data_IF_727870401804
#
_entry.id   IF_727870401804
#
_cell.length_a   1.000
_cell.length_b   1.000
_cell.length_c   1.000
_cell.angle_alpha   90.00
_cell.angle_beta   90.00
_cell.angle_gamma   90.00
#
_symmetry.space_group_name_H-M   'P 1'
#
loop_
_entity.id
_entity.type
_entity.pdbx_description
1 polymer ?
#
# COMPACT_ATOMS: atom_id res chain seq x y z
N UNK A 1 -8.36 -10.46 -0.12
CA UNK A 1 -7.51 -9.53 0.63
C UNK A 1 -7.26 -8.39 -0.17
N UNK A 2 -6.78 -7.74 0.16
CA UNK A 2 -6.56 -6.35 -0.92
C UNK A 2 -5.26 -6.16 -1.60
N UNK A 3 -5.88 -5.15 -2.34
CA UNK A 3 -4.54 -4.59 -3.66
C UNK A 3 -3.91 -3.34 -3.27
N UNK A 4 -2.36 -3.18 -2.67
CA UNK A 4 -1.47 -2.17 -2.26
C UNK A 4 -1.55 -1.55 -4.06
N UNK A 5 -1.26 -0.24 -4.20
CA UNK A 5 -1.05 0.21 -5.85
C UNK A 5 0.16 1.60 -5.34
N UNK A 6 1.04 1.11 -5.72
CA UNK A 6 2.46 2.35 -5.52
C UNK A 6 2.33 3.00 -7.02
N UNK A 7 2.00 4.34 -7.23
CA UNK A 7 1.97 4.73 -8.64
C UNK A 7 3.33 5.55 -8.55
N UNK A 8 4.28 5.49 -8.97
CA UNK A 8 5.86 5.74 -9.73
C UNK A 8 6.55 5.51 -8.44
N UNK A 9 6.95 5.00 -7.54
CA UNK A 9 7.61 4.69 -6.14
C UNK A 9 8.59 5.12 -6.72
N UNK A 10 9.75 6.06 -5.83
CA UNK A 10 10.98 6.34 -5.87
C UNK A 10 12.20 6.25 -5.40
N UNK A 11 11.44 5.53 -4.03
CA UNK A 11 12.69 4.97 -2.81
C UNK A 11 12.21 3.22 -2.72
N UNK A 12 14.00 2.83 -3.37
CA UNK A 12 13.46 1.28 -3.01
C UNK A 12 13.10 0.69 -1.74
N UNK A 13 13.84 1.05 -0.39
CA UNK A 13 13.42 0.62 1.13
C UNK A 13 12.13 1.02 1.50
N UNK A 14 11.20 2.01 0.73
CA UNK A 14 9.52 1.96 1.14
C UNK A 14 9.08 1.00 0.19
N UNK A 15 9.44 0.70 -1.28
CA UNK A 15 8.73 -0.68 -1.83
C UNK A 15 9.15 -1.93 -0.80
N UNK A 16 10.59 -2.00 -0.50
CA UNK A 16 10.93 -3.30 -0.02
C UNK A 16 9.92 -3.39 1.57
N UNK A 17 9.90 -2.11 2.42
CA UNK A 17 9.21 -2.09 3.36
C UNK A 17 7.78 -2.97 3.32
N UNK A 18 6.52 -2.23 2.44
CA UNK A 18 5.84 -2.38 1.76
C UNK A 18 5.43 -3.84 0.81
N UNK A 19 6.45 -4.44 0.50
CA UNK A 19 6.27 -5.57 -0.05
C UNK A 19 6.66 -7.02 1.30
N UNK A 20 7.57 -6.39 2.36
CA UNK A 20 7.43 -7.32 3.22
C UNK A 20 6.18 -7.46 3.82
N UNK A 21 5.07 -6.13 4.19
CA UNK A 21 4.00 -5.96 4.48
C UNK A 21 2.95 -7.08 4.04
N UNK A 22 2.48 -6.58 2.60
CA UNK A 22 2.00 -7.47 1.98
C UNK A 22 1.63 -8.63 2.31
N UNK A 23 2.94 -9.65 1.91
CA UNK A 23 3.46 -11.10 2.27
C UNK A 23 2.74 -11.17 3.38
N UNK A 24 3.29 -10.61 4.83
CA UNK A 24 2.61 -11.06 6.12
C UNK A 24 1.11 -11.01 5.91
N UNK A 25 0.21 -9.90 5.15
CA UNK A 25 -0.88 -9.80 5.31
C UNK A 25 -2.00 -10.91 3.93
N UNK A 26 -0.81 -11.45 3.33
CA UNK A 26 -1.32 -12.04 2.03
C UNK A 26 -2.20 -10.96 0.94
N UNK A 27 -1.42 -9.60 1.37
CA UNK A 27 -1.94 -8.70 0.15
C UNK A 27 -1.28 -8.95 -0.93
N UNK A 28 -1.98 -8.38 -2.04
CA UNK A 28 -1.26 -7.98 -3.89
C UNK A 28 -0.53 -6.49 -3.92
N UNK A 29 0.96 -6.87 -4.53
CA UNK A 29 1.18 -5.17 -4.62
C UNK A 29 1.41 -5.13 -5.85
N UNK A 30 0.86 -4.19 -6.43
CA UNK A 30 0.85 -3.35 -7.92
C UNK A 30 2.15 -2.45 -7.59
N UNK A 31 2.67 -2.30 -8.91
CA UNK A 31 3.79 -1.27 -9.04
C UNK A 31 3.83 -0.85 -10.27
N UNK A 32 3.57 0.55 -10.60
CA UNK A 32 3.54 1.74 -11.52
C UNK A 32 4.47 2.13 -12.23
N UNK A 33 5.20 1.77 -12.98
CA UNK A 33 5.95 2.49 -14.08
C UNK A 33 5.92 3.58 -14.02
N UNK A 34 6.67 4.75 -14.53
CA UNK A 34 7.96 4.64 -14.09
C UNK A 34 8.57 4.66 -12.78
N UNK A 35 9.57 3.49 -12.87
CA UNK A 35 10.37 3.58 -11.22
C UNK A 35 11.39 4.24 -10.85
N UNK A 36 12.13 4.69 -10.09
CA UNK A 36 12.89 5.54 -9.98
C UNK A 36 14.60 4.39 -9.76
N UNK A 37 13.86 3.12 -9.68
CA UNK A 37 15.04 2.17 -8.87
C UNK A 37 14.45 0.97 -9.91
N UNK A 38 15.67 -0.14 -10.03
CA UNK A 38 15.34 -1.48 -10.72
C UNK A 38 15.04 -2.94 -9.52
N UNK A 39 13.74 -3.29 -10.05
CA UNK A 39 13.10 -4.63 -8.79
C UNK A 39 14.36 -5.79 -8.24
N UNK A 40 15.20 -5.92 -9.57
CA UNK A 40 16.33 -6.50 -8.75
C UNK A 40 17.60 -5.84 -7.92
N UNK A 41 17.40 -4.46 -7.66
CA UNK A 41 18.51 -3.77 -7.19
C UNK A 41 19.31 -4.92 -5.91
N UNK A 42 20.41 -4.79 -5.47
CA UNK A 42 20.83 -4.77 -4.56
C UNK A 42 20.23 -4.55 -3.31
N UNK A 43 19.60 -3.57 -3.47
CA UNK A 43 18.88 -2.40 -2.56
C UNK A 43 17.75 -3.40 -1.58
N UNK A 44 17.32 -3.57 -2.93
CA UNK A 44 15.64 -4.81 -2.72
C UNK A 44 16.19 -5.67 -2.22
N UNK A 45 17.37 -6.60 -2.34
CA UNK A 45 17.55 -7.86 -1.62
C UNK A 45 18.36 -7.83 -0.74
N UNK A 46 18.98 -6.62 -0.36
CA UNK A 46 19.97 -6.53 1.10
C UNK A 46 18.74 -6.03 2.08
N UNK A 47 17.16 -5.91 1.50
CA UNK A 47 16.25 -5.92 3.06
C UNK A 47 16.30 -7.06 3.21
N UNK A 48 16.83 -8.08 3.07
CA UNK A 48 16.29 -9.11 3.67
C UNK A 48 15.72 -10.47 3.47
N UNK A 49 15.37 -9.78 1.93
CA UNK A 49 14.19 -10.48 1.32
C UNK A 49 14.07 -11.74 0.74
N UNK A 50 14.24 -12.82 1.72
CA UNK A 50 13.72 -14.04 1.05
C UNK A 50 12.41 -14.66 0.62
N UNK A 51 11.45 -13.47 1.41
CA UNK A 51 9.96 -13.05 0.89
C UNK A 51 9.43 -12.34 -0.24
N UNK A 52 10.40 -12.32 -1.04
CA UNK A 52 10.29 -11.60 -2.20
C UNK A 52 9.78 -12.42 -3.34
N UNK A 53 10.34 -13.86 -3.04
CA UNK A 53 9.59 -14.99 -4.06
C UNK A 53 8.20 -15.60 -3.84
N UNK A 54 7.69 -14.55 -2.47
CA UNK A 54 6.26 -15.09 -2.11
C UNK A 54 5.43 -13.82 -2.11
N UNK A 55 5.84 -12.65 -2.83
CA UNK A 55 5.46 -11.36 -2.77
C UNK A 55 4.44 -11.89 -4.08
N UNK A 56 3.39 -11.73 -3.91
CA UNK A 56 2.40 -11.29 -5.53
C UNK A 56 2.54 -9.98 -5.89
N UNK A 57 3.25 -10.02 -6.58
CA UNK A 57 3.75 -8.78 -7.50
C UNK A 57 3.39 -8.93 -9.03
N UNK A 58 2.70 -7.75 -9.49
CA UNK A 58 2.27 -6.96 -10.38
C UNK A 58 2.77 -5.37 -11.02
N UNK A 59 3.41 -5.57 -12.11
CA UNK A 59 4.64 -4.58 -12.59
C UNK A 59 3.27 -3.88 -13.72
N UNK A 60 2.76 -2.52 -13.73
CA UNK A 60 2.58 -2.20 -15.06
C UNK A 60 2.98 -1.39 -15.52
N UNK A 61 2.62 -0.81 -17.05
CA UNK A 61 3.54 -0.13 -17.87
C UNK A 61 3.28 1.41 -17.63
N UNK A 62 2.31 1.75 -17.30
CA UNK A 62 1.33 2.62 -16.66
C UNK A 62 0.15 2.62 -16.07
N UNK A 63 -0.33 4.14 -15.36
CA UNK A 63 -0.94 4.20 -14.50
C UNK A 63 -2.32 4.08 -15.51
N UNK A 64 -2.49 4.38 -16.85
CA UNK A 64 -3.81 4.06 -17.49
C UNK A 64 -3.93 2.76 -17.75
N UNK A 65 -2.74 2.60 -18.07
CA UNK A 65 -2.94 0.88 -18.13
C UNK A 65 -3.85 0.11 -16.84
N UNK A 66 -3.00 0.35 -15.90
CA UNK A 66 -4.08 -0.46 -14.54
C UNK A 66 -5.09 -0.04 -14.66
N UNK A 67 -5.35 1.91 -14.75
CA UNK A 67 -7.16 1.82 -14.22
C UNK A 67 -8.06 1.43 -15.70
N UNK A 68 -7.08 0.91 -16.70
CA UNK A 68 -7.89 0.11 -17.70
C UNK A 68 -8.37 -1.47 -17.02
N UNK A 69 -7.57 -1.81 -16.48
CA UNK A 69 -7.69 -3.48 -16.34
C UNK A 69 -8.08 -3.85 -14.78
N UNK A 70 -8.52 -2.37 -14.17
CA UNK A 70 -8.81 -2.77 -12.19
C UNK A 70 -10.33 -2.16 -12.30
N UNK A 71 -11.00 -2.61 -11.35
CA UNK A 71 -12.28 -1.63 -11.07
C UNK A 71 -11.72 -0.60 -10.63
N UNK A 72 -12.07 0.75 -11.11
CA UNK A 72 -12.00 1.89 -9.98
C UNK A 72 -12.86 2.42 -9.40
N UNK A 73 -13.74 1.84 -9.29
CA UNK A 73 -14.84 1.58 -8.21
C UNK A 73 -14.39 0.99 -6.57
N UNK A 74 -13.77 -0.13 -6.51
CA UNK A 74 -13.24 -0.46 -5.82
C UNK A 74 -11.60 -0.02 -5.25
N UNK A 75 -11.40 1.74 -5.99
CA UNK A 75 -9.91 2.25 -5.51
C UNK A 75 -10.17 2.94 -4.21
N UNK A 76 -9.19 3.26 -3.20
CA UNK A 76 -9.12 4.47 -2.30
C UNK A 76 -8.28 4.93 -2.35
N UNK A 77 -8.19 6.55 -2.99
CA UNK A 77 -7.21 7.33 -3.64
C UNK A 77 -6.56 7.89 -2.14
N UNK A 78 -4.80 7.33 -1.47
CA UNK A 78 -4.27 8.10 -0.37
C UNK A 78 -3.91 9.84 -0.23
N UNK A 79 -4.06 10.61 -0.40
CA UNK A 79 -3.60 12.47 -0.48
C UNK A 79 -3.85 12.56 0.77
N UNK A 80 -2.95 14.14 0.49
CA UNK A 80 -3.50 15.23 1.45
C UNK A 80 -3.69 16.16 1.22
N UNK A 81 -4.55 15.97 0.27
CA UNK A 81 -5.39 17.02 -0.60
C UNK A 81 -7.09 17.04 -0.45
N UNK A 82 -7.59 16.34 0.51
CA UNK A 82 -8.75 16.08 0.90
C UNK A 82 -9.15 16.22 2.50
N UNK A 83 -10.64 16.18 3.15
CA UNK A 83 -10.73 16.14 4.47
C UNK A 83 -11.21 15.08 4.58
N UNK A 84 -11.69 13.50 3.61
CA UNK A 84 -12.00 12.41 3.86
C UNK A 84 -11.02 11.22 5.03
N UNK A 85 -11.34 10.85 6.03
CA UNK A 85 -10.21 10.39 6.82
C UNK A 85 -10.48 8.75 6.25
N UNK A 86 -9.15 8.45 6.83
CA UNK A 86 -8.80 7.34 6.19
C UNK A 86 -9.54 6.04 6.82
N UNK A 87 -9.93 6.49 8.03
CA UNK A 87 -10.71 5.53 8.80
C UNK A 87 -12.54 5.89 8.49
N UNK A 88 -12.57 6.78 8.30
CA UNK A 88 -14.28 6.95 8.15
C UNK A 88 -14.53 6.43 6.16
N UNK A 89 -13.61 5.63 5.44
CA UNK A 89 -14.12 4.84 4.48
C UNK A 89 -14.74 3.65 4.80
N UNK A 90 -15.05 3.00 4.41
CA UNK A 90 -15.54 2.17 4.02
C UNK A 90 -14.77 0.33 3.14
N UNK A 91 -13.92 -0.25 3.46
CA UNK A 91 -13.51 -0.63 2.87
C UNK A 91 -13.61 -2.05 2.86
N UNK A 92 -13.75 -2.94 1.80
CA UNK A 92 -14.18 -4.15 1.25
C UNK A 92 -13.04 -4.95 1.06
N UNK A 93 -13.21 -6.49 1.37
CA UNK A 93 -12.24 -7.43 0.49
C UNK A 93 -12.22 -7.46 -0.88
N UNK A 94 -11.01 -7.38 -1.43
CA UNK A 94 -10.08 -7.48 -2.61
C UNK A 94 -10.11 -4.97 -3.12
N UNK A 95 -10.63 -4.37 -2.03
CA UNK A 95 -10.09 -3.40 -2.63
C UNK A 95 -8.86 -3.07 -2.90
N UNK A 96 -8.53 -1.92 -3.69
CA UNK A 96 -7.20 -1.24 -3.91
C UNK A 96 -7.23 0.33 -3.12
N UNK A 97 -5.78 -0.25 -3.00
CA UNK A 97 -4.86 1.10 -1.61
C UNK A 97 -4.15 2.13 -2.31
N UNK A 98 -4.33 2.89 -2.97
CA UNK A 98 -3.31 3.06 -4.16
C UNK A 98 -2.94 4.47 -3.50
N UNK A 99 -1.30 4.78 -3.43
CA UNK A 99 -0.65 5.72 -3.18
C UNK A 99 0.42 5.98 -4.47
N UNK A 100 0.50 7.80 -4.18
CA UNK A 100 1.65 8.23 -5.26
C UNK A 100 2.94 7.93 -4.91
N UNK A 101 3.78 8.71 -5.75
CA UNK A 101 5.27 8.72 -5.49
C UNK A 101 5.43 9.68 -4.29
N UNK A 102 6.44 9.44 -3.50
CA UNK A 102 7.02 10.22 -2.29
C UNK A 102 7.17 11.45 -2.58
N UNK A 103 7.46 12.26 -3.78
CA UNK A 103 7.84 13.84 -4.03
C UNK A 103 6.56 14.11 -4.47
N UNK A 104 5.89 13.77 -5.06
CA UNK A 104 4.65 14.11 -6.27
C UNK A 104 3.35 14.02 -5.72
N UNK A 105 3.14 12.54 -4.73
CA UNK A 105 1.99 11.98 -4.50
C UNK A 105 1.31 11.69 -5.79
N UNK A 106 -0.05 11.30 -6.15
CA UNK A 106 -0.70 10.77 -7.22
C UNK A 106 -1.13 12.12 -8.36
N UNK A 107 -1.22 12.08 -9.52
CA UNK A 107 -1.62 12.98 -10.62
C UNK A 107 -3.18 13.80 -10.33
N UNK A 108 -3.16 15.47 -10.23
CA UNK A 108 -4.19 15.87 -9.53
C UNK A 108 -5.26 15.56 -10.02
N UNK A 109 -5.12 15.23 -11.21
CA UNK A 109 -6.88 15.02 -12.76
C UNK A 109 -7.18 13.82 -11.50
N UNK A 110 -6.03 12.16 -11.60
CA UNK A 110 -6.96 11.56 -10.89
C UNK A 110 -7.82 11.70 -10.03
N UNK A 111 -7.25 12.52 -9.39
CA UNK A 111 -7.93 12.75 -8.08
C UNK A 111 -8.97 13.93 -8.11
N UNK A 112 -9.10 14.87 -8.97
CA UNK A 112 -10.18 15.45 -9.39
C UNK A 112 -11.46 14.54 -9.91
N UNK A 113 -11.13 13.81 -10.96
CA UNK A 113 -12.08 12.82 -11.14
C UNK A 113 -12.60 12.09 -10.16
N UNK A 114 -12.32 11.97 -9.03
CA UNK A 114 -11.94 10.50 -7.93
C UNK A 114 -12.33 10.99 -6.66
N UNK A 115 -12.78 12.30 -6.40
CA UNK A 115 -12.42 12.85 -5.05
C UNK A 115 -13.84 12.17 -4.05
N UNK A 116 -14.61 11.25 -4.33
CA UNK A 116 -15.87 10.96 -3.76
C UNK A 116 -14.95 9.40 -2.99
N UNK A 117 -13.50 9.10 -3.56
CA UNK A 117 -12.54 7.70 -3.28
C UNK A 117 -11.41 8.39 -2.24
N UNK A 118 -11.11 9.64 -2.60
CA UNK A 118 -9.96 10.34 -2.09
C UNK A 118 -9.95 10.25 -0.53
N UNK A 119 -8.72 9.11 0.57
CA UNK A 119 -9.31 9.93 1.89
C UNK A 119 -7.51 10.19 2.00
N UNK A 120 -7.80 10.28 2.98
CA UNK A 120 -6.24 11.49 3.77
C UNK A 120 -6.27 10.64 5.29
N UNK A 121 -4.61 10.61 5.46
CA UNK A 121 -4.48 10.43 7.20
C UNK A 121 -4.31 11.66 7.47
N UNK A 122 -4.81 12.22 8.78
CA UNK A 122 -4.72 13.41 9.70
C UNK A 122 -3.26 13.32 10.21
N UNK A 123 -3.43 14.95 9.59
CA UNK A 123 -1.65 15.70 10.12
C UNK A 123 -1.61 16.58 10.38
N UNK A 124 -0.59 16.74 11.32
CA UNK A 124 -0.83 18.53 11.91
C UNK A 124 0.33 19.05 11.11
N UNK A 125 -0.49 20.44 11.23
CA UNK A 125 -0.25 21.80 10.46
C UNK A 125 1.50 21.58 9.93
N UNK A 126 2.41 21.59 11.18
CA UNK A 126 3.49 22.11 11.01
C UNK A 126 4.62 20.18 10.34
N UNK A 127 4.17 19.70 9.87
CA UNK A 127 4.85 18.20 9.21
C UNK A 127 4.66 18.52 7.76
N UNK A 128 6.13 17.59 7.18
CA UNK A 128 5.54 16.97 6.03
C UNK A 128 4.68 15.86 5.87
N UNK A 129 4.19 15.55 4.36
CA UNK A 129 3.67 14.48 4.51
C UNK A 129 4.72 12.78 5.30
N UNK A 130 4.25 11.88 5.80
CA UNK A 130 4.46 10.88 6.44
C UNK A 130 5.12 9.87 5.33
N UNK A 131 5.62 9.21 5.29
CA UNK A 131 6.94 8.13 4.80
C UNK A 131 5.74 7.09 4.17
N UNK A 132 6.04 7.22 2.39
CA UNK A 132 4.96 6.42 2.32
C UNK A 132 4.80 4.32 2.56
N UNK A 133 5.77 4.26 2.91
CA UNK A 133 5.64 2.76 3.79
C UNK A 133 4.79 2.59 5.19
N UNK A 134 5.20 4.11 5.85
CA UNK A 134 4.33 3.99 7.19
C UNK A 134 2.67 4.31 6.44
N UNK A 135 2.40 5.58 6.06
CA UNK A 135 1.19 5.45 5.28
C UNK A 135 0.31 4.17 4.76
N UNK A 136 1.25 3.81 3.39
CA UNK A 136 1.07 2.26 3.27
C UNK A 136 0.57 1.31 4.71
N UNK A 137 1.14 1.70 5.62
CA UNK A 137 1.00 0.15 6.94
C UNK A 137 -0.25 1.37 7.67
N UNK A 138 -0.58 2.27 7.80
CA UNK A 138 -1.82 2.94 9.00
C UNK A 138 -2.73 2.67 7.89
N UNK A 139 -3.21 2.87 6.57
CA UNK A 139 -4.36 3.22 5.77
C UNK A 139 -4.76 0.98 6.03
N UNK A 140 -3.94 0.35 5.23
CA UNK A 140 -3.96 -0.81 4.81
C UNK A 140 -4.36 -1.21 6.60
N UNK A 141 -3.47 -1.31 7.53
CA UNK A 141 -3.92 -2.31 8.48
C UNK A 141 -5.49 -1.66 9.49
N UNK A 142 -5.78 -0.53 9.00
CA UNK A 142 -7.25 -0.70 9.01
C UNK A 142 -8.45 -1.02 8.40
N UNK A 143 -7.81 -0.99 7.33
CA UNK A 143 -8.78 -1.46 5.78
C UNK A 143 -8.78 -3.01 6.61
N UNK A 144 -7.87 -3.47 6.80
CA UNK A 144 -7.91 -4.97 7.42
C UNK A 144 -9.01 -4.68 8.87
N UNK A 145 -8.86 -4.19 9.79
CA UNK A 145 -9.59 -3.73 10.91
C UNK A 145 -10.77 -4.09 10.61
N UNK A 146 -11.40 -3.28 9.55
CA UNK A 146 -12.60 -3.49 9.65
C UNK A 146 -13.11 -4.37 8.82
N UNK A 147 -12.52 -5.31 7.94
CA UNK A 147 -13.00 -6.97 7.44
C UNK A 147 -12.36 -7.90 8.11
N UNK A 148 -11.78 -7.63 9.28
CA UNK A 148 -10.70 -8.83 10.12
C UNK A 148 -12.06 -9.31 10.84
N UNK A 149 -11.83 -10.94 10.38
CA UNK A 149 -12.45 -12.00 11.14
C UNK A 149 -11.08 -13.02 11.85
N UNK A 150 -11.32 -13.20 12.85
CA UNK A 150 -10.13 -13.84 13.81
C UNK A 150 -10.27 -15.41 13.27
N UNK A 151 -11.73 -15.95 12.85
CA UNK A 151 -11.82 -17.39 12.12
C UNK A 151 -10.83 -17.43 10.94
N UNK A 152 -9.94 -15.98 10.84
CA UNK A 152 -9.23 -16.47 9.14
C UNK A 152 -7.86 -16.24 8.79
N UNK A 153 -7.17 -15.80 10.56
CA UNK A 153 -6.05 -15.55 10.59
C UNK A 153 -4.84 -15.92 11.69
N UNK A 154 -4.21 -17.04 10.92
CA UNK A 154 -3.34 -18.22 11.51
C UNK A 154 -2.10 -17.58 12.61
N UNK A 155 -2.33 -17.18 13.90
CA UNK A 155 -1.31 -16.75 14.23
C UNK A 155 0.11 -17.23 14.32
N UNK A 156 0.99 -16.46 14.12
CA UNK A 156 2.64 -16.93 14.66
C UNK A 156 2.28 -17.54 16.04
N UNK A 157 2.44 -19.05 16.12
CA UNK A 157 2.39 -19.31 18.11
C UNK A 157 3.95 -19.60 18.11
N UNK A 158 3.86 -18.51 19.32
CA UNK A 158 4.92 -18.15 20.23
C UNK A 158 5.14 -19.37 20.98
N UNK A 159 6.11 -20.67 21.07
CA UNK A 159 6.47 -21.46 21.67
C UNK A 159 6.99 -20.72 22.78
N UNK A 160 6.41 -20.12 24.24
CA UNK A 160 7.36 -19.90 25.42
C UNK A 160 8.21 -21.08 26.25
N UNK A 161 9.20 -21.41 25.71
CA UNK A 161 10.28 -22.01 26.21
C UNK A 161 10.28 -22.08 28.13
N UNK A 162 9.74 -22.84 28.45
CA UNK A 162 9.83 -22.44 30.16
C UNK A 162 11.10 -22.90 30.36
N UNK A 163 11.44 -21.27 31.66
CA UNK A 163 12.92 -21.49 31.64
C UNK A 163 13.47 -22.77 32.34
N UNK A 164 14.28 -23.36 31.91
CA UNK A 164 15.09 -24.30 32.49
C UNK A 164 15.37 -24.47 33.83
#
# INVERSE_FOLDING_TARGET
MFNIVLVEPQIPQNTGSIGRMCVNLGAKLHLIEPMCFSIDEKAIKRAGLDYWKELDLTVWESLDTFLANNPIERMHFATTKVDTIYWDAEYKEGDYIVFGAETKGLPEELLKENLDKCITIPMGEKGRSLNLATSTGIVTYEALRQIYDQSSFNKIKIDFKEPS
#
